data_IF_627446074467
#
_entry.id   IF_627446074467
#
_cell.length_a   1.000
_cell.length_b   1.000
_cell.length_c   1.000
_cell.angle_alpha   90.00
_cell.angle_beta   90.00
_cell.angle_gamma   90.00
#
_symmetry.space_group_name_H-M   'P 1'
#
loop_
_entity.id
_entity.type
_entity.pdbx_description
1 polymer ?
#
# COMPACT_ATOMS: atom_id res chain seq x y z
N UNK A 1 19.09 -4.85 5.65
CA UNK A 1 18.08 -4.89 5.03
C UNK A 1 18.10 -6.30 4.24
N UNK A 2 19.09 -5.02 2.85
CA UNK A 2 19.41 -6.01 1.48
C UNK A 2 20.29 -7.20 1.52
N UNK A 3 21.19 -7.30 2.31
CA UNK A 3 21.80 -9.15 1.98
C UNK A 3 20.92 -10.20 2.68
N UNK A 4 19.80 -9.70 3.73
CA UNK A 4 19.04 -10.75 4.17
C UNK A 4 17.84 -10.98 3.14
N UNK A 5 17.24 -10.10 2.81
CA UNK A 5 16.09 -10.01 1.57
C UNK A 5 16.64 -10.76 0.05
N UNK A 6 17.54 -9.99 -0.27
CA UNK A 6 17.93 -10.78 -1.59
C UNK A 6 18.58 -12.06 -1.06
N UNK A 7 19.23 -12.58 -0.55
CA UNK A 7 20.04 -13.81 -0.49
C UNK A 7 18.35 -14.80 -0.08
N UNK A 8 17.29 -14.38 0.99
CA UNK A 8 16.40 -14.93 0.62
C UNK A 8 15.53 -15.44 -0.42
N UNK A 9 15.13 -14.22 -1.42
CA UNK A 9 14.80 -14.10 -2.21
C UNK A 9 15.56 -15.49 -3.69
N UNK A 10 16.66 -15.26 -3.61
CA UNK A 10 17.69 -16.17 -4.12
C UNK A 10 17.69 -17.69 -3.23
N UNK A 11 17.03 -17.87 -2.80
CA UNK A 11 17.20 -19.38 -1.95
C UNK A 11 15.52 -20.27 -2.61
N UNK A 12 15.29 -19.06 -2.39
CA UNK A 12 13.57 -19.72 -2.95
C UNK A 12 13.36 -19.30 -4.01
N UNK A 13 13.92 -18.67 -5.07
CA UNK A 13 13.47 -18.48 -6.36
C UNK A 13 12.27 -17.38 -6.58
N UNK A 14 12.39 -16.26 -5.74
CA UNK A 14 11.46 -15.69 -5.96
C UNK A 14 11.79 -14.40 -6.99
N UNK A 15 10.89 -13.97 -7.49
CA UNK A 15 10.44 -13.61 -8.51
C UNK A 15 10.12 -11.85 -8.20
N UNK A 16 9.83 -11.55 -6.89
CA UNK A 16 8.92 -10.51 -6.05
C UNK A 16 9.28 -10.90 -4.55
N UNK A 17 9.79 -9.56 -4.21
CA UNK A 17 9.78 -9.71 -2.44
C UNK A 17 9.33 -8.51 -2.27
N UNK A 18 8.94 -8.26 -0.89
CA UNK A 18 8.60 -7.19 -0.43
C UNK A 18 9.31 -6.74 0.94
N UNK A 19 9.40 -5.81 0.88
CA UNK A 19 10.27 -5.49 2.45
C UNK A 19 9.62 -4.30 3.44
N UNK A 20 10.21 -4.39 4.66
CA UNK A 20 9.87 -2.66 5.35
C UNK A 20 10.95 -1.87 5.25
N UNK A 21 11.12 -0.74 5.14
CA UNK A 21 12.13 0.29 5.25
C UNK A 21 12.30 0.85 6.25
N UNK A 22 11.25 0.71 7.35
CA UNK A 22 11.29 0.85 8.90
C UNK A 22 10.83 0.06 10.08
N UNK A 23 10.42 0.18 10.98
CA UNK A 23 10.06 -0.27 12.06
C UNK A 23 8.46 -0.36 11.35
N UNK A 24 7.74 -1.88 11.38
CA UNK A 24 6.09 -1.87 10.95
C UNK A 24 5.34 -1.48 12.06
N UNK A 25 5.85 -1.58 13.11
CA UNK A 25 5.15 -0.95 14.60
C UNK A 25 5.68 0.14 15.24
N UNK A 26 5.98 1.20 14.28
CA UNK A 26 6.64 2.06 15.00
C UNK A 26 6.88 3.46 13.79
N UNK A 27 6.64 4.56 14.54
CA UNK A 27 6.94 5.82 14.01
C UNK A 27 8.43 6.07 13.56
N UNK A 28 9.60 5.63 14.05
CA UNK A 28 10.81 5.80 13.59
C UNK A 28 10.80 5.69 12.43
N UNK A 29 11.35 6.93 11.24
CA UNK A 29 12.06 6.65 10.14
C UNK A 29 13.65 7.57 10.11
N UNK A 30 14.15 5.88 9.77
CA UNK A 30 15.64 5.81 10.10
C UNK A 30 16.19 6.66 9.16
N UNK A 31 17.28 7.02 9.03
CA UNK A 31 17.98 7.79 8.17
C UNK A 31 18.97 6.59 6.89
N UNK A 32 18.86 7.32 5.82
CA UNK A 32 19.30 6.84 4.48
C UNK A 32 20.20 6.06 4.55
N UNK A 33 20.86 5.12 4.30
CA UNK A 33 22.45 5.01 4.23
C UNK A 33 22.29 4.19 2.63
N UNK A 34 22.23 5.61 2.02
CA UNK A 34 22.46 4.90 0.34
C UNK A 34 23.45 4.30 -0.24
N UNK A 35 24.57 3.46 0.43
CA UNK A 35 25.26 2.78 -0.10
C UNK A 35 24.50 1.40 -0.14
N UNK A 36 23.98 0.90 0.96
CA UNK A 36 23.19 0.20 1.56
C UNK A 36 22.20 -0.25 0.78
N UNK A 37 21.34 1.05 -0.06
CA UNK A 37 20.62 1.05 -1.07
C UNK A 37 20.67 0.72 -2.50
N UNK A 38 21.68 0.92 -2.87
CA UNK A 38 22.01 1.76 -4.11
C UNK A 38 22.81 -0.63 -4.15
N UNK A 39 23.28 -0.60 -3.78
CA UNK A 39 23.74 -1.92 -3.56
C UNK A 39 22.47 -2.96 -3.57
N UNK A 40 21.20 -2.64 -2.65
CA UNK A 40 20.09 -3.37 -3.02
C UNK A 40 19.30 -3.57 -4.59
N UNK A 41 19.32 -2.45 -4.99
CA UNK A 41 18.58 -1.89 -6.08
C UNK A 41 19.83 -2.72 -7.51
N UNK A 42 20.51 -2.70 -7.12
CA UNK A 42 21.48 -3.06 -8.12
C UNK A 42 21.64 -4.46 -8.09
N UNK A 43 21.50 -5.12 -7.23
CA UNK A 43 21.59 -6.97 -6.62
C UNK A 43 19.54 -7.19 -7.36
N UNK A 44 18.63 -6.25 -6.97
CA UNK A 44 17.29 -7.19 -7.23
C UNK A 44 17.27 -6.77 -8.35
N UNK A 45 17.85 -5.94 -9.31
CA UNK A 45 18.05 -5.24 -10.98
C UNK A 45 19.20 -6.80 -11.55
N UNK A 46 20.13 -7.21 -11.10
CA UNK A 46 20.69 -8.06 -11.52
C UNK A 46 19.67 -9.55 -11.74
N UNK A 47 19.08 -9.87 -10.64
CA UNK A 47 18.33 -10.56 -10.39
C UNK A 47 17.21 -11.06 -10.86
N UNK A 48 16.73 -9.96 -11.53
CA UNK A 48 15.10 -9.81 -12.28
C UNK A 48 13.93 -9.95 -10.82
N UNK A 49 14.27 -9.48 -9.95
CA UNK A 49 13.81 -9.02 -8.63
C UNK A 49 12.88 -8.01 -8.36
N UNK A 50 11.61 -8.13 -8.84
CA UNK A 50 10.38 -6.72 -8.57
C UNK A 50 10.62 -6.75 -6.58
N UNK A 51 10.39 -5.37 -6.52
CA UNK A 51 10.45 -5.26 -5.47
C UNK A 51 9.39 -4.47 -4.69
N UNK A 52 8.64 -4.82 -3.71
CA UNK A 52 7.82 -3.87 -3.32
C UNK A 52 8.21 -3.18 -1.82
N UNK A 53 7.27 -2.22 -1.37
CA UNK A 53 7.69 -1.87 0.22
C UNK A 53 6.17 -1.89 1.08
N UNK A 54 6.11 -2.62 2.45
CA UNK A 54 4.88 -2.47 2.70
C UNK A 54 5.50 -0.92 4.00
N UNK A 55 4.81 -0.21 3.86
CA UNK A 55 4.54 0.56 4.97
C UNK A 55 3.88 0.55 6.24
N UNK A 56 4.60 0.77 7.42
CA UNK A 56 3.91 0.92 8.64
C UNK A 56 2.27 0.46 8.55
N UNK A 57 2.10 -0.61 9.68
CA UNK A 57 0.99 -0.89 9.97
C UNK A 57 0.26 0.18 11.02
N UNK A 58 0.83 0.91 11.54
CA UNK A 58 0.29 2.40 12.40
C UNK A 58 -0.48 3.35 11.44
N UNK A 59 0.47 3.61 9.97
CA UNK A 59 -1.04 4.56 8.68
C UNK A 59 -2.32 4.00 9.42
N UNK A 60 -2.62 5.26 10.05
CA UNK A 60 -4.07 5.43 9.56
C UNK A 60 -4.42 7.14 8.84
N UNK A 61 -4.32 7.15 7.47
CA UNK A 61 -4.67 8.46 7.02
C UNK A 61 -5.95 9.30 7.04
N UNK A 62 -7.23 8.32 8.00
CA UNK A 62 -8.40 8.84 8.18
C UNK A 62 -8.57 8.80 9.57
N UNK A 63 -7.51 8.68 10.15
CA UNK A 63 -7.62 9.11 12.06
C UNK A 63 -7.90 10.32 12.30
N UNK A 64 -9.10 10.48 13.43
CA UNK A 64 -9.04 12.17 13.48
C UNK A 64 -8.32 12.37 14.69
N UNK A 65 -7.00 12.00 14.96
CA UNK A 65 -6.35 11.96 16.36
C UNK A 65 -5.11 12.57 15.21
N UNK A 66 -5.01 13.68 15.35
CA UNK A 66 -3.86 14.40 14.68
C UNK A 66 -2.63 14.83 14.80
N UNK A 67 -2.06 14.24 15.88
CA UNK A 67 -0.48 13.20 15.93
C UNK A 67 -0.66 11.83 14.58
N UNK A 68 -1.77 11.05 15.02
CA UNK A 68 -1.39 9.74 14.04
C UNK A 68 -1.90 10.24 12.41
N UNK A 69 -3.00 11.65 12.54
CA UNK A 69 -2.38 11.85 10.93
C UNK A 69 -1.86 12.39 10.46
N UNK A 70 -0.95 13.34 11.19
CA UNK A 70 0.72 13.96 11.04
C UNK A 70 1.64 12.73 10.82
N UNK A 71 1.83 11.56 11.76
CA UNK A 71 2.73 10.67 11.69
C UNK A 71 2.50 9.74 10.71
N UNK A 72 1.53 9.40 10.17
CA UNK A 72 0.85 8.99 9.02
C UNK A 72 1.04 9.42 7.44
N UNK A 73 0.84 10.63 7.44
CA UNK A 73 1.33 11.30 5.82
C UNK A 73 2.56 11.45 5.61
N UNK A 74 3.88 11.93 6.97
CA UNK A 74 5.38 11.36 7.33
C UNK A 74 5.71 10.14 6.87
N UNK A 75 4.81 9.35 7.29
CA UNK A 75 5.33 7.72 7.43
C UNK A 75 4.88 7.34 5.50
N UNK A 76 4.03 7.92 5.46
CA UNK A 76 3.88 7.49 3.94
C UNK A 76 4.74 8.15 2.82
N UNK A 77 4.63 9.39 2.62
CA UNK A 77 5.87 10.04 2.19
C UNK A 77 7.60 9.81 2.13
N UNK A 78 7.49 9.31 3.42
CA UNK A 78 8.74 8.66 3.77
C UNK A 78 9.07 7.08 3.12
N UNK A 79 8.39 6.02 3.13
CA UNK A 79 7.83 5.07 2.46
C UNK A 79 8.07 4.90 1.00
N UNK A 80 6.89 6.32 0.35
CA UNK A 80 7.69 6.56 -0.98
C UNK A 80 8.82 6.86 -1.52
N UNK A 81 9.14 7.48 -0.51
CA UNK A 81 10.75 7.91 -1.14
C UNK A 81 12.03 7.00 -0.92
N UNK A 82 11.73 6.50 0.23
CA UNK A 82 12.31 5.26 0.39
C UNK A 82 12.17 4.43 -0.50
N UNK A 83 11.21 3.84 -0.89
CA UNK A 83 10.72 2.98 -1.93
C UNK A 83 11.68 3.25 -3.52
N UNK A 84 11.74 4.47 -3.66
CA UNK A 84 12.24 4.73 -5.18
C UNK A 84 13.55 4.97 -4.95
N UNK A 85 14.37 5.23 -3.69
CA UNK A 85 15.72 4.93 -3.60
C UNK A 85 16.10 3.36 -3.99
N UNK A 86 15.17 1.96 -3.07
CA UNK A 86 15.43 1.40 -3.99
C UNK A 86 14.97 0.47 -4.88
N UNK A 87 14.62 0.92 -5.62
CA UNK A 87 13.73 0.63 -7.27
C UNK A 87 12.26 0.02 -6.82
N UNK A 88 11.83 0.12 -5.87
CA UNK A 88 10.19 -0.60 -5.57
C UNK A 88 9.33 0.17 -6.66
N UNK A 89 8.51 -0.81 -7.54
CA UNK A 89 8.15 -0.73 -8.32
C UNK A 89 6.18 0.04 -7.23
N UNK A 90 6.15 -0.48 -6.13
CA UNK A 90 4.64 0.18 -5.44
C UNK A 90 5.55 -0.13 -4.02
N UNK A 91 4.60 1.19 -3.23
CA UNK A 91 4.49 1.01 -1.30
C UNK A 91 3.05 0.67 -0.91
N UNK A 92 2.37 -0.39 -0.51
CA UNK A 92 1.24 -0.68 0.18
C UNK A 92 1.34 0.18 1.10
N UNK A 93 -0.20 0.46 1.49
CA UNK A 93 -0.78 1.32 2.63
C UNK A 93 -2.06 0.41 2.89
N UNK A 94 -2.07 0.38 4.20
CA UNK A 94 -3.60 0.09 4.44
C UNK A 94 -4.81 1.59 4.38
N UNK A 95 -6.07 1.04 3.96
CA UNK A 95 -6.63 1.70 3.80
C UNK A 95 -7.32 2.65 5.03
N UNK A 96 -7.44 2.24 6.04
CA UNK A 96 -6.85 2.60 7.25
C UNK A 96 -8.71 2.75 7.51
N UNK A 97 -9.16 3.93 8.69
CA UNK A 97 -10.38 3.98 9.33
C UNK A 97 -10.37 5.51 9.79
N UNK A 98 -11.60 6.02 9.77
CA UNK A 98 -12.84 6.96 10.17
C UNK A 98 -12.54 6.57 12.06
N UNK A 99 -12.27 5.24 12.40
CA UNK A 99 -12.44 5.28 13.96
C UNK A 99 -13.84 5.87 14.61
N UNK A 100 -14.57 6.22 14.33
CA UNK A 100 -15.99 7.18 14.55
C UNK A 100 -16.79 7.36 13.47
N UNK A 101 -17.89 6.78 13.09
CA UNK A 101 -19.00 7.20 11.93
C UNK A 101 -19.34 8.56 11.68
N UNK A 102 -18.90 9.41 12.96
CA UNK A 102 -19.73 10.79 12.64
C UNK A 102 -17.98 11.74 12.15
N UNK A 103 -17.05 10.70 11.71
CA UNK A 103 -15.70 11.54 10.92
C UNK A 103 -15.42 10.67 9.56
N UNK A 104 -16.57 9.97 8.92
CA UNK A 104 -16.59 9.72 8.07
C UNK A 104 -15.46 10.48 6.43
N UNK A 105 -16.54 11.74 6.38
CA UNK A 105 -17.44 12.97 5.86
C UNK A 105 -15.51 13.54 5.73
N UNK A 106 -15.39 13.72 6.69
CA UNK A 106 -14.07 14.42 7.29
C UNK A 106 -12.48 13.63 7.39
N UNK A 107 -12.94 12.11 7.33
CA UNK A 107 -11.45 11.86 6.86
C UNK A 107 -11.01 11.60 5.19
N UNK A 108 -12.50 11.50 4.39
CA UNK A 108 -12.19 11.73 2.89
C UNK A 108 -11.68 12.82 2.75
N UNK A 109 -12.09 14.22 3.54
CA UNK A 109 -11.35 15.39 3.05
C UNK A 109 -9.85 15.49 3.23
N UNK A 110 -9.66 14.67 5.05
CA UNK A 110 -8.41 15.29 5.12
C UNK A 110 -7.57 14.27 4.10
N UNK A 111 -7.80 12.67 3.84
CA UNK A 111 -7.12 12.29 2.88
C UNK A 111 -6.66 12.86 1.60
N UNK A 112 -7.52 13.73 0.96
CA UNK A 112 -7.26 14.12 -0.58
C UNK A 112 -6.40 15.52 0.02
N UNK A 113 -6.99 16.39 0.95
CA UNK A 113 -6.02 17.36 1.63
C UNK A 113 -4.38 17.04 1.62
N UNK A 114 -3.99 15.95 2.54
CA UNK A 114 -3.18 15.28 2.83
C UNK A 114 -2.27 14.70 1.93
N UNK A 115 -2.96 13.73 1.43
CA UNK A 115 -2.08 12.68 0.88
C UNK A 115 -1.69 13.20 -0.80
N UNK A 116 -2.95 14.48 -1.64
CA UNK A 116 -2.67 14.63 -2.93
C UNK A 116 -1.38 15.69 -3.18
N UNK A 117 -0.94 16.61 -1.91
CA UNK A 117 0.36 17.00 -2.39
C UNK A 117 1.75 15.97 -2.15
N UNK A 118 1.57 15.04 -1.54
CA UNK A 118 2.37 13.87 -1.98
C UNK A 118 2.62 12.83 -3.15
N UNK A 119 1.77 12.84 -3.56
CA UNK A 119 1.39 12.63 -4.90
C UNK A 119 1.86 13.14 -5.92
N UNK A 120 1.61 14.13 -6.21
CA UNK A 120 2.19 15.40 -7.39
C UNK A 120 3.45 15.86 -7.26
N UNK A 121 3.64 15.85 -5.89
CA UNK A 121 5.65 15.54 -5.45
C UNK A 121 5.85 14.44 -6.59
N UNK A 122 5.35 13.47 -7.16
CA UNK A 122 6.29 12.52 -7.53
C UNK A 122 6.90 12.43 -8.22
N UNK A 123 7.81 12.05 -9.04
CA UNK A 123 7.87 11.96 -10.17
C UNK A 123 7.79 10.68 -10.81
N UNK A 124 8.39 10.50 -12.31
CA UNK A 124 7.60 9.67 -12.78
C UNK A 124 8.56 7.89 -12.84
N UNK A 125 9.69 8.25 -12.03
CA UNK A 125 10.61 7.08 -11.36
C UNK A 125 9.99 6.36 -10.11
N UNK A 126 9.09 7.16 -9.43
CA UNK A 126 8.78 7.02 -7.92
C UNK A 126 7.96 5.53 -8.01
N UNK A 127 7.64 5.07 -7.11
CA UNK A 127 6.76 3.88 -6.86
C UNK A 127 5.59 4.26 -6.87
N UNK A 128 4.03 3.35 -7.12
CA UNK A 128 3.00 3.76 -7.19
C UNK A 128 2.75 3.80 -5.55
N UNK A 129 1.39 4.28 -4.54
CA UNK A 129 0.63 4.39 -3.46
C UNK A 129 0.14 3.22 -3.82
N UNK A 130 0.21 1.86 -2.93
CA UNK A 130 -0.65 0.99 -3.50
C UNK A 130 -1.66 0.66 -2.04
N UNK A 131 -2.96 0.93 -2.36
CA UNK A 131 -4.13 1.17 -1.48
C UNK A 131 -4.46 -0.66 -1.25
N UNK A 132 -4.31 -0.88 -0.07
CA UNK A 132 -4.59 -1.86 0.38
C UNK A 132 -6.00 -2.01 1.33
N UNK A 133 -6.89 -2.51 0.56
CA UNK A 133 -8.08 -2.77 1.42
C UNK A 133 -7.99 -3.49 2.67
N UNK A 134 -8.47 -3.60 4.24
CA UNK A 134 -8.60 -4.29 5.33
C UNK A 134 -9.90 -5.18 5.47
N UNK A 135 -9.92 -6.10 6.51
CA UNK A 135 -10.67 -7.15 7.01
C UNK A 135 -12.03 -5.85 6.90
N UNK A 136 -12.14 -4.83 6.67
CA UNK A 136 -13.23 -4.19 6.68
C UNK A 136 -14.16 -4.16 8.78
N UNK A 137 -13.40 -4.07 9.23
CA UNK A 137 -13.57 -3.99 10.90
C UNK A 137 -13.92 -2.31 11.48
N UNK A 138 -15.05 -2.07 11.44
CA UNK A 138 -15.15 -1.50 12.78
C UNK A 138 -15.78 0.24 11.41
N UNK A 139 -14.97 1.03 11.51
CA UNK A 139 -14.99 2.02 10.40
C UNK A 139 -14.09 2.27 9.69
N UNK A 140 -13.81 0.72 9.10
CA UNK A 140 -12.89 0.85 8.04
C UNK A 140 -13.67 1.59 7.37
N UNK A 141 -12.19 2.68 6.09
CA UNK A 141 -12.69 3.87 5.25
C UNK A 141 -13.14 2.59 3.86
N UNK A 142 -12.40 1.38 3.66
CA UNK A 142 -12.92 0.49 2.86
C UNK A 142 -13.21 -0.78 3.54
N UNK A 143 -14.31 -0.83 3.77
CA UNK A 143 -15.27 -2.32 3.98
C UNK A 143 -15.25 -3.14 2.89
N UNK A 144 -15.46 -2.84 2.26
CA UNK A 144 -15.92 -4.03 0.62
C UNK A 144 -15.29 -3.21 -0.48
N UNK A 145 -14.81 -3.91 -1.58
CA UNK A 145 -13.74 -3.55 -2.73
C UNK A 145 -14.87 -2.38 -3.49
N UNK A 146 -15.63 -1.92 -3.12
CA UNK A 146 -16.83 -1.26 -3.55
C UNK A 146 -16.66 0.11 -2.99
N UNK A 147 -15.93 0.15 -1.80
CA UNK A 147 -15.93 1.61 -1.22
C UNK A 147 -14.61 1.96 -1.51
N UNK A 148 -13.37 1.01 -2.24
CA UNK A 148 -12.55 1.64 -3.14
C UNK A 148 -12.78 2.90 -3.94
N UNK A 149 -13.72 2.75 -4.52
CA UNK A 149 -13.70 3.97 -5.48
C UNK A 149 -14.28 5.67 -4.69
N UNK A 150 -14.99 5.33 -3.70
CA UNK A 150 -14.48 6.42 -2.41
C UNK A 150 -13.18 6.41 -2.64
N UNK A 151 -12.22 5.80 -2.23
CA UNK A 151 -10.64 6.09 -1.77
C UNK A 151 -10.00 7.21 -3.60
N UNK A 152 -10.34 6.24 -4.40
CA UNK A 152 -9.74 6.62 -5.48
C UNK A 152 -10.45 8.42 -6.21
N UNK A 153 -11.97 8.73 -6.05
CA UNK A 153 -11.95 10.00 -6.06
C UNK A 153 -11.87 10.75 -5.20
N UNK A 154 -11.84 10.81 -3.92
CA UNK A 154 -10.82 10.91 -2.81
C UNK A 154 -9.56 11.74 -3.46
N UNK A 155 -8.52 11.04 -4.04
CA UNK A 155 -7.35 10.95 -4.63
C UNK A 155 -7.41 11.70 -6.08
N UNK A 156 -8.67 11.73 -6.68
CA UNK A 156 -8.91 12.48 -8.23
C UNK A 156 -8.28 11.62 -8.89
N UNK A 157 -8.62 9.67 -8.69
CA UNK A 157 -8.04 9.01 -9.40
C UNK A 157 -6.58 9.08 -9.90
N UNK A 158 -5.26 9.67 -9.11
CA UNK A 158 -4.41 10.42 -9.30
C UNK A 158 -3.70 8.59 -10.18
N UNK A 159 -2.72 9.16 -11.45
CA UNK A 159 -2.08 8.00 -12.00
C UNK A 159 -0.96 6.95 -11.19
N UNK A 160 -0.31 7.84 -10.36
CA UNK A 160 0.30 6.82 -9.34
C UNK A 160 -0.12 6.24 -8.06
N UNK A 161 -1.71 6.20 -7.94
CA UNK A 161 -2.36 5.27 -7.01
C UNK A 161 -2.74 4.26 -7.87
N UNK A 162 -1.94 2.54 -7.03
CA UNK A 162 -2.76 1.54 -7.44
C UNK A 162 -3.57 0.61 -6.44
N UNK A 163 -3.60 -0.21 -6.39
CA UNK A 163 -4.08 -1.66 -5.61
C UNK A 163 -3.53 -2.84 -5.19
N UNK A 164 -3.11 -3.00 -3.84
CA UNK A 164 -2.99 -4.43 -3.91
C UNK A 164 -4.15 -4.96 -2.99
N UNK A 165 -4.09 -5.86 -3.53
CA UNK A 165 -5.32 -7.01 -2.94
C UNK A 165 -4.90 -8.13 -2.07
N UNK A 166 -5.41 -8.36 -0.82
CA UNK A 166 -4.84 -9.44 0.15
C UNK A 166 -6.19 -10.34 0.41
N UNK A 167 -5.76 -11.30 -0.21
CA UNK A 167 -7.18 -12.18 -0.02
C UNK A 167 -7.23 -12.62 1.03
N UNK A 168 -6.35 -13.07 1.82
CA UNK A 168 -7.56 -12.90 3.24
C UNK A 168 -8.17 -11.49 4.43
N UNK A 169 -7.83 -10.56 3.33
CA UNK A 169 -8.14 -9.37 3.73
C UNK A 169 -9.94 -9.13 3.48
N UNK A 170 -10.14 -9.20 1.92
CA UNK A 170 -11.31 -9.67 0.83
C UNK A 170 -12.20 -11.07 1.68
N UNK A 171 -12.05 -12.07 1.87
CA UNK A 171 -12.06 -13.16 2.33
C UNK A 171 -13.01 -12.29 3.65
N UNK A 172 -12.22 -12.11 4.66
CA UNK A 172 -12.49 -11.62 5.96
C UNK A 172 -14.11 -10.38 5.49
N UNK A 173 -13.80 -9.44 4.86
CA UNK A 173 -14.74 -8.79 4.28
C UNK A 173 -15.75 -9.09 3.93
N UNK A 174 -16.11 -10.39 3.31
CA UNK A 174 -17.27 -10.77 3.23
C UNK A 174 -17.52 -11.56 1.57
N UNK A 175 -16.48 -11.15 1.10
CA UNK A 175 -16.03 -12.02 -0.56
C UNK A 175 -15.49 -13.37 -0.65
N UNK A 176 -16.77 -13.94 -1.14
CA UNK A 176 -16.83 -15.40 -0.91
C UNK A 176 -15.77 -15.59 -2.18
N UNK A 177 -13.94 -15.59 -1.73
CA UNK A 177 -13.60 -16.20 -2.56
C UNK A 177 -13.26 -17.72 -2.54
N UNK A 178 -13.71 -18.49 -1.37
CA UNK A 178 -13.53 -19.51 -1.46
C UNK A 178 -14.45 -20.65 -2.36
N UNK A 179 -15.57 -20.17 -2.65
CA UNK A 179 -16.56 -20.78 -3.49
C UNK A 179 -16.16 -20.79 -4.97
N UNK A 180 -16.75 -22.26 -5.62
CA UNK A 180 -16.74 -22.14 -6.71
C UNK A 180 -16.85 -20.47 -7.89
N UNK A 181 -15.50 -20.12 -8.47
CA UNK A 181 -15.89 -19.04 -9.22
C UNK A 181 -15.79 -17.60 -8.56
N UNK A 182 -15.42 -17.80 -6.62
CA UNK A 182 -15.67 -16.04 -6.02
C UNK A 182 -14.24 -15.51 -6.27
N UNK A 183 -13.41 -16.40 -6.49
CA UNK A 183 -12.30 -15.51 -6.68
C UNK A 183 -12.23 -14.50 -8.39
N UNK A 184 -12.96 -15.33 -8.87
CA UNK A 184 -12.95 -14.65 -10.15
C UNK A 184 -14.06 -13.20 -10.24
N UNK A 185 -15.30 -13.26 -9.37
CA UNK A 185 -16.45 -12.71 -9.48
C UNK A 185 -15.52 -11.29 -8.76
N UNK A 186 -14.64 -11.54 -7.57
CA UNK A 186 -13.91 -10.68 -6.82
C UNK A 186 -13.10 -10.04 -7.38
N UNK A 187 -12.36 -10.97 -8.46
CA UNK A 187 -11.46 -9.84 -9.57
C UNK A 187 -12.18 -9.02 -10.39
N UNK A 188 -13.01 -9.59 -11.29
CA UNK A 188 -14.23 -8.92 -11.78
C UNK A 188 -14.68 -7.56 -11.29
N UNK A 189 -15.36 -7.75 -10.19
CA UNK A 189 -15.56 -6.59 -9.07
C UNK A 189 -14.61 -5.18 -8.92
N UNK A 190 -13.31 -6.22 -8.62
CA UNK A 190 -11.77 -5.11 -8.49
C UNK A 190 -11.64 -4.64 -9.77
N UNK A 191 -11.86 -4.72 -11.18
CA UNK A 191 -11.52 -4.70 -12.43
C UNK A 191 -12.31 -3.27 -12.48
N UNK A 192 -14.05 -3.41 -12.17
CA UNK A 192 -15.41 -2.52 -12.57
C UNK A 192 -14.93 -1.71 -11.72
N UNK A 193 -14.74 -1.48 -10.71
CA UNK A 193 -14.31 -0.49 -9.23
C UNK A 193 -12.74 0.20 -9.35
N UNK A 194 -11.88 -0.37 -9.99
CA UNK A 194 -10.38 0.65 -10.01
C UNK A 194 -9.86 0.36 -11.28
N UNK A 195 -10.23 -0.19 -12.13
CA UNK A 195 -9.50 -0.76 -13.56
C UNK A 195 -8.35 -1.60 -13.40
N UNK A 196 -8.20 -2.18 -14.61
CA UNK A 196 -7.36 -3.37 -14.38
C UNK A 196 -5.87 -2.87 -14.37
N UNK A 197 -5.68 -1.63 -15.26
CA UNK A 197 -4.39 -1.18 -14.79
C UNK A 197 -3.64 -0.34 -13.39
N UNK A 198 -5.40 -0.57 -12.53
CA UNK A 198 -4.38 -0.42 -11.05
C UNK A 198 -3.97 -1.17 -10.30
N UNK A 199 -4.39 -2.81 -10.55
CA UNK A 199 -4.15 -3.83 -9.73
C UNK A 199 -2.46 -4.10 -10.01
N UNK A 200 -1.52 -3.84 -9.55
CA UNK A 200 -0.22 -3.87 -8.79
C UNK A 200 0.46 -4.93 -8.33
N UNK A 201 -0.51 -5.46 -7.31
CA UNK A 201 -0.21 -6.69 -6.46
C UNK A 201 -1.30 -7.36 -5.83
N UNK A 202 -0.29 -8.73 -5.45
CA UNK A 202 -2.08 -9.17 -4.56
C UNK A 202 -1.03 -10.26 -3.94
N UNK A 203 -1.18 -9.95 -2.80
CA UNK A 203 -1.15 -10.67 -1.05
C UNK A 203 -1.60 -12.00 -1.22
N UNK A 204 -1.40 -12.99 -1.53
CA UNK A 204 -1.91 -14.56 -1.87
C UNK A 204 -1.61 -14.91 -0.30
N UNK A 205 -2.90 -14.67 0.27
CA UNK A 205 -2.64 -14.84 1.99
C UNK A 205 -3.99 -15.89 2.52
N UNK A 206 -3.61 -16.69 3.31
CA UNK A 206 -5.30 -17.49 3.73
C UNK A 206 -4.99 -17.27 5.16
#
# INVERSE_FOLDING_TARGET
MAKRSIAYAELTQAEAIQVFTSNPRGWAMPETNHEADALFREKAEALDIETYVHAPFLINLGSPTEDTYKNSLASTAYSLKRGQEIGALGVVVHTGSAVKEDNVDKAWAQIKKGVMPILEALDDDAPFLLLEPTAGQGQSLVKRLEDLENYLKALEYHPKVGICLDTCHVFAAGHDIAKKGGMKETLDLLVEVAGIERIQLIHAND
#
